data_IF_057101273145
#
_entry.id   IF_057101273145
#
_cell.length_a   1.000
_cell.length_b   1.000
_cell.length_c   1.000
_cell.angle_alpha   90.00
_cell.angle_beta   90.00
_cell.angle_gamma   90.00
#
_symmetry.space_group_name_H-M   'P 1'
#
loop_
_entity.id
_entity.type
_entity.pdbx_description
1 polymer ?
#
# COMPACT_ATOMS: atom_id res chain seq x y z
N UNK A 1 18.28 -16.53 -4.18
CA UNK A 1 17.60 -15.69 -4.44
C UNK A 1 17.76 -15.12 -2.76
N UNK A 2 17.95 -13.59 -2.33
CA UNK A 2 17.99 -12.83 -1.45
C UNK A 2 16.64 -12.47 -1.36
N UNK A 3 15.21 -13.27 -0.92
CA UNK A 3 14.45 -12.96 -0.74
C UNK A 3 14.15 -11.96 0.53
N UNK A 4 13.85 -10.56 0.86
CA UNK A 4 13.86 -9.99 2.10
C UNK A 4 11.88 -10.07 2.51
N UNK A 5 12.13 -10.51 3.81
CA UNK A 5 10.87 -10.25 4.70
C UNK A 5 10.06 -9.24 4.30
N UNK A 6 11.05 -7.76 4.35
CA UNK A 6 10.46 -6.65 4.18
C UNK A 6 9.39 -6.36 2.75
N UNK A 7 10.25 -7.21 1.64
CA UNK A 7 9.39 -7.30 0.32
C UNK A 7 8.14 -7.55 0.36
N UNK A 8 8.38 -9.12 0.76
CA UNK A 8 6.45 -9.55 1.39
C UNK A 8 5.83 -9.36 1.78
N UNK A 9 6.31 -8.72 3.21
CA UNK A 9 5.22 -7.68 3.87
C UNK A 9 4.71 -6.75 2.79
N UNK A 10 5.47 -5.83 2.02
CA UNK A 10 5.15 -4.85 1.63
C UNK A 10 4.03 -5.31 0.62
N UNK A 11 4.48 -6.59 -0.34
CA UNK A 11 3.56 -7.06 -1.09
C UNK A 11 2.21 -7.48 -0.37
N UNK A 12 2.23 -8.26 0.80
CA UNK A 12 0.91 -8.61 1.46
C UNK A 12 0.12 -7.37 1.75
N UNK A 13 0.83 -6.37 2.41
CA UNK A 13 0.16 -4.93 2.52
C UNK A 13 -1.01 -4.30 0.71
N UNK A 14 0.19 -4.49 0.16
CA UNK A 14 -0.58 -3.83 -1.68
C UNK A 14 -1.62 -4.99 -2.11
N UNK A 15 -1.56 -6.01 -1.59
CA UNK A 15 -2.76 -7.27 -2.14
C UNK A 15 -4.18 -6.87 -1.13
N UNK A 16 -3.72 -6.61 -0.01
CA UNK A 16 -5.00 -6.26 1.24
C UNK A 16 -5.18 -4.93 1.06
N UNK A 17 -6.40 -4.48 1.43
CA UNK A 17 -7.24 -3.18 2.18
C UNK A 17 -7.05 -2.76 3.18
N UNK A 18 -5.87 -2.81 3.97
CA UNK A 18 -5.73 -2.59 5.63
C UNK A 18 -4.74 -3.56 6.30
N UNK A 19 -3.56 -3.71 6.52
CA UNK A 19 -3.68 -4.88 7.17
C UNK A 19 -3.15 -4.64 8.81
N UNK A 20 -3.24 -5.44 10.05
CA UNK A 20 -3.20 -5.03 11.25
C UNK A 20 -1.50 -5.85 11.68
N UNK A 21 -1.01 -5.71 12.51
CA UNK A 21 0.28 -6.08 13.14
C UNK A 21 0.31 -7.51 13.25
N UNK A 22 -1.23 -7.78 14.04
CA UNK A 22 -1.93 -9.42 14.34
C UNK A 22 -2.17 -10.48 13.12
N UNK A 23 -2.51 -9.60 11.57
CA UNK A 23 -2.36 -10.08 10.71
C UNK A 23 -1.15 -10.77 10.10
N UNK A 24 -0.13 -9.78 10.19
CA UNK A 24 1.29 -10.47 9.73
C UNK A 24 1.87 -10.83 10.63
N UNK A 25 2.02 -10.58 11.90
CA UNK A 25 2.43 -11.89 13.14
C UNK A 25 2.33 -13.16 12.39
N UNK A 26 0.45 -13.20 12.72
CA UNK A 26 -0.05 -14.57 12.21
C UNK A 26 0.01 -15.36 10.93
N UNK A 27 0.77 -14.58 9.55
CA UNK A 27 0.78 -14.99 8.69
C UNK A 27 2.37 -15.20 8.34
N UNK A 28 3.31 -14.07 8.54
CA UNK A 28 4.59 -14.67 9.13
C UNK A 28 5.49 -15.14 9.79
N UNK A 29 4.50 -15.59 10.78
CA UNK A 29 5.18 -16.16 12.10
C UNK A 29 6.29 -15.69 12.43
N UNK A 30 6.47 -14.26 12.40
CA UNK A 30 7.38 -13.49 12.94
C UNK A 30 7.12 -12.64 14.33
N UNK A 31 7.72 -12.28 15.23
CA UNK A 31 7.69 -11.56 16.15
C UNK A 31 6.91 -10.50 16.18
N UNK A 32 5.86 -9.33 17.14
CA UNK A 32 5.57 -8.07 16.85
C UNK A 32 6.27 -7.03 16.63
N UNK A 33 7.24 -7.41 17.46
CA UNK A 33 8.62 -6.45 17.58
C UNK A 33 9.98 -6.26 15.74
N UNK A 34 9.52 -7.20 15.29
CA UNK A 34 10.13 -7.50 13.91
C UNK A 34 9.26 -6.88 13.34
N UNK A 35 8.08 -7.39 13.11
CA UNK A 35 6.89 -6.78 12.26
C UNK A 35 7.32 -4.98 11.90
N UNK A 36 7.08 -4.54 13.91
CA UNK A 36 6.90 -3.52 13.59
C UNK A 36 8.49 -2.18 13.31
N UNK A 37 9.49 -3.21 12.88
CA UNK A 37 10.67 -2.71 12.62
C UNK A 37 10.54 -2.68 11.26
N UNK A 38 10.09 -3.64 10.51
CA UNK A 38 9.54 -3.53 8.98
C UNK A 38 8.67 -2.53 8.84
N UNK A 39 7.75 -2.41 9.35
CA UNK A 39 6.67 -1.14 9.01
C UNK A 39 6.78 0.13 9.42
N UNK A 40 7.92 0.33 10.43
CA UNK A 40 8.56 1.75 10.50
C UNK A 40 9.47 2.00 9.01
N UNK A 41 10.33 0.85 8.80
CA UNK A 41 11.06 1.23 7.47
C UNK A 41 10.38 1.55 6.22
N UNK A 42 9.14 0.90 5.90
CA UNK A 42 8.73 0.80 4.79
C UNK A 42 7.80 2.25 5.09
N UNK A 43 7.66 2.46 5.96
CA UNK A 43 6.72 3.34 6.49
C UNK A 43 7.74 4.83 6.22
N UNK A 44 9.22 4.96 6.90
CA UNK A 44 9.96 5.79 6.55
C UNK A 44 10.30 5.86 5.11
N UNK A 45 10.15 5.01 4.31
CA UNK A 45 10.53 4.98 2.97
C UNK A 45 9.41 5.37 2.24
N UNK A 46 8.58 5.88 2.37
CA UNK A 46 6.87 6.50 2.19
C UNK A 46 5.93 5.29 1.67
N UNK A 47 6.60 3.67 1.36
CA UNK A 47 5.55 3.52 0.89
C UNK A 47 4.41 2.90 1.37
N UNK A 48 4.08 2.59 3.00
CA UNK A 48 3.12 2.69 3.51
C UNK A 48 2.71 3.54 4.72
N UNK A 49 1.41 3.96 4.83
CA UNK A 49 0.56 5.00 5.45
C UNK A 49 0.11 3.62 6.76
N UNK A 50 -0.02 4.49 8.00
CA UNK A 50 -0.82 4.04 9.48
C UNK A 50 -2.09 4.63 9.39
N UNK A 51 -3.09 4.04 9.45
CA UNK A 51 -4.88 4.60 9.29
C UNK A 51 -5.42 3.96 11.03
N UNK A 52 -6.17 4.44 11.35
CA UNK A 52 -6.95 4.12 12.65
C UNK A 52 -6.36 4.76 13.29
N UNK A 53 -6.86 4.85 14.84
CA UNK A 53 -6.63 4.69 15.90
C UNK A 53 -6.28 3.54 16.81
N UNK A 54 -5.12 4.06 17.40
CA UNK A 54 -4.99 2.60 18.55
C UNK A 54 -6.21 2.22 19.50
N UNK A 55 -6.17 0.88 19.90
CA UNK A 55 -5.29 -0.20 19.46
C UNK A 55 -6.21 -0.57 18.30
N UNK A 56 -7.12 0.04 17.35
CA UNK A 56 -6.95 -0.23 15.80
C UNK A 56 -6.48 0.51 14.91
N UNK A 57 -5.10 0.00 14.65
CA UNK A 57 -4.23 0.67 13.62
C UNK A 57 -4.41 -0.27 12.84
N UNK A 58 -4.08 -0.10 11.45
CA UNK A 58 -4.11 -0.67 10.26
C UNK A 58 -3.34 0.14 8.95
N UNK A 59 -2.11 -0.73 8.38
CA UNK A 59 -1.45 0.06 7.72
C UNK A 59 -1.80 -0.40 5.92
N UNK A 60 -1.79 0.63 4.96
CA UNK A 60 -2.50 0.62 3.58
C UNK A 60 -1.08 1.11 2.86
N UNK A 61 -1.03 0.60 1.32
CA UNK A 61 -0.13 1.55 0.48
C UNK A 61 -0.09 2.84 0.79
N UNK A 62 0.80 3.26 0.46
CA UNK A 62 1.10 4.64 0.40
C UNK A 62 0.57 5.59 -0.96
N UNK A 63 0.11 4.98 -1.87
CA UNK A 63 -0.08 5.07 -3.55
C UNK A 63 -1.35 4.43 -3.15
N UNK A 64 -2.40 4.02 -2.50
CA UNK A 64 -3.57 3.43 -2.72
C UNK A 64 -4.47 4.86 -2.75
N UNK A 65 -4.74 5.48 -4.32
CA UNK A 65 -5.60 6.73 -3.54
C UNK A 65 -7.10 6.04 -3.29
N UNK A 66 -7.49 7.09 -2.36
CA UNK A 66 -8.70 6.29 -1.33
C UNK A 66 -9.53 6.78 -1.98
N UNK A 67 -10.48 5.73 -2.90
CA UNK A 67 -11.81 6.01 -3.60
C UNK A 67 -13.03 5.71 -2.49
N UNK A 68 -12.83 6.92 -1.32
CA UNK A 68 -13.55 6.90 -0.71
C UNK A 68 -13.55 8.01 0.09
N UNK A 69 -14.35 9.15 -0.70
CA UNK A 69 -15.23 9.91 -0.31
C UNK A 69 -15.76 11.01 -1.25
N UNK A 70 -15.47 10.60 -2.81
CA UNK A 70 -16.21 11.12 -4.16
C UNK A 70 -17.81 10.83 -4.26
N UNK A 71 -18.54 10.08 -3.28
CA UNK A 71 -19.70 9.78 -3.77
C UNK A 71 -20.38 10.20 -3.55
N UNK A 72 -20.64 11.69 -2.27
CA UNK A 72 -21.57 12.57 -1.73
C UNK A 72 -21.72 13.78 -2.28
N UNK A 73 -20.63 14.19 -3.18
CA UNK A 73 -20.82 15.55 -3.75
C UNK A 73 -20.72 15.85 -5.26
N UNK A 74 -19.80 15.18 -5.89
CA UNK A 74 -19.51 15.82 -7.38
C UNK A 74 -19.10 15.22 -8.24
N UNK A 75 -20.44 14.09 -9.06
CA UNK A 75 -20.20 13.28 -10.51
C UNK A 75 -19.76 13.77 -11.62
N UNK A 76 -19.34 14.92 -11.19
CA UNK A 76 -19.57 15.54 -12.99
C UNK A 76 -17.52 16.30 -13.20
N UNK A 77 -16.70 16.02 -12.64
CA UNK A 77 -15.35 16.22 -13.13
C UNK A 77 -13.97 15.10 -12.78
N UNK A 78 -14.23 14.00 -12.89
CA UNK A 78 -13.29 13.38 -12.97
C UNK A 78 -12.83 11.98 -14.21
N UNK A 79 -13.40 12.66 -15.23
CA UNK A 79 -12.89 12.27 -16.39
C UNK A 79 -12.07 12.69 -17.02
N UNK A 80 -11.60 13.97 -16.67
CA UNK A 80 -10.28 14.24 -17.68
C UNK A 80 -8.99 13.93 -17.14
N UNK A 81 -8.65 13.50 -15.88
CA UNK A 81 -7.39 13.68 -15.38
C UNK A 81 -6.48 12.52 -15.28
N UNK A 82 -7.31 11.34 -15.81
CA UNK A 82 -6.55 10.15 -15.73
C UNK A 82 -5.58 9.91 -16.85
N UNK A 83 -5.97 10.41 -17.93
CA UNK A 83 -4.32 10.15 -18.87
C UNK A 83 -3.37 10.78 -19.10
N UNK A 84 -2.85 11.64 -18.03
CA UNK A 84 -1.88 12.33 -18.07
C UNK A 84 -0.54 11.92 -17.08
N UNK A 85 -0.73 10.71 -16.78
CA UNK A 85 0.13 10.51 -15.33
C UNK A 85 0.68 8.95 -15.34
N UNK A 86 0.64 7.69 -16.28
CA UNK A 86 1.30 6.64 -16.80
C UNK A 86 2.58 7.12 -17.66
N UNK A 87 3.75 7.39 -16.98
CA UNK A 87 4.56 7.64 -17.37
C UNK A 87 4.97 6.31 -18.79
N UNK A 88 5.40 6.85 -19.51
CA UNK A 88 5.87 6.28 -21.03
C UNK A 88 7.02 5.39 -20.69
N UNK A 89 6.88 3.48 -20.89
CA UNK A 89 8.20 3.12 -20.76
C UNK A 89 7.24 1.49 -21.15
N UNK A 90 6.79 1.68 -22.76
CA UNK A 90 7.85 -0.02 -22.87
C UNK A 90 6.89 0.71 -24.77
N UNK A 91 7.98 1.41 -25.68
CA UNK A 91 8.19 1.68 -26.84
C UNK A 91 8.15 0.39 -27.61
N UNK A 92 7.01 0.21 -28.48
CA UNK A 92 6.80 -0.20 -29.49
C UNK A 92 8.24 -1.58 -30.14
N UNK A 93 7.59 -2.77 -30.49
CA UNK A 93 7.81 -3.37 -31.50
C UNK A 93 6.73 -3.96 -32.76
N UNK A 94 6.80 -2.81 -33.85
CA UNK A 94 6.13 -3.15 -35.29
C UNK A 94 6.98 -4.12 -35.61
N UNK A 95 6.60 -5.30 -36.15
CA UNK A 95 6.80 -5.70 -37.74
C UNK A 95 5.81 -6.67 -37.89
#
# INVERSE_FOLDING_TARGET
MITSTRSEIFNFINQNNGVRVKDLTSHFKISPQIVHRHLNRLKNEGKIRKTGKPPKVSYLPANKYTIISIEKKNKKQIRDVIDENIPESQTVITI
#
